data_IF_159793470061
#
_entry.id   IF_159793470061
#
_cell.length_a   1.000
_cell.length_b   1.000
_cell.length_c   1.000
_cell.angle_alpha   90.00
_cell.angle_beta   90.00
_cell.angle_gamma   90.00
#
_symmetry.space_group_name_H-M   'P 1'
#
loop_
_entity.id
_entity.type
_entity.pdbx_description
1 polymer ?
#
# COMPACT_ATOMS: atom_id res chain seq x y z
N UNK A 1 -0.18 10.89 17.43
CA UNK A 1 0.87 11.02 16.59
C UNK A 1 0.96 12.65 17.20
N UNK A 2 2.59 12.94 17.81
CA UNK A 2 2.96 14.46 18.43
C UNK A 2 3.73 14.72 17.08
N UNK A 3 2.73 15.78 15.90
CA UNK A 3 3.60 16.40 15.45
C UNK A 3 4.33 17.99 15.73
N UNK A 4 5.63 17.82 16.19
CA UNK A 4 6.46 19.20 16.60
C UNK A 4 5.92 20.27 15.88
N UNK A 5 5.33 20.94 16.16
CA UNK A 5 5.42 22.29 15.51
C UNK A 5 6.23 23.11 16.04
N UNK A 6 7.69 23.55 15.22
CA UNK A 6 8.29 24.13 15.86
C UNK A 6 9.47 24.03 15.06
N UNK A 7 9.47 24.44 13.91
CA UNK A 7 10.79 24.75 12.95
C UNK A 7 10.70 24.88 11.48
N UNK A 8 11.46 24.72 10.40
CA UNK A 8 11.13 25.49 8.92
C UNK A 8 10.63 24.18 8.49
N UNK A 9 10.11 23.19 8.99
CA UNK A 9 9.68 22.04 8.51
C UNK A 9 8.45 22.25 7.89
N UNK A 10 7.63 21.79 6.67
CA UNK A 10 6.33 21.98 6.01
C UNK A 10 5.73 20.76 6.76
N UNK A 11 4.51 20.90 7.39
CA UNK A 11 3.80 20.03 7.45
C UNK A 11 3.21 18.67 7.21
N UNK A 12 4.21 18.06 7.78
CA UNK A 12 4.04 16.53 6.92
C UNK A 12 2.23 15.65 6.80
N UNK A 13 1.62 16.02 7.69
CA UNK A 13 0.55 15.86 8.24
C UNK A 13 -0.82 16.23 8.27
N UNK A 14 -1.06 17.50 7.27
CA UNK A 14 -2.39 17.97 7.28
C UNK A 14 -3.96 17.55 7.40
N UNK A 15 -3.81 16.13 7.04
CA UNK A 15 -5.45 15.21 7.47
C UNK A 15 -5.17 15.28 8.61
N UNK A 16 -4.34 14.96 9.63
CA UNK A 16 -4.45 14.20 11.08
C UNK A 16 -5.23 15.14 11.90
N UNK A 17 -6.05 15.45 12.99
CA UNK A 17 -6.46 16.61 13.67
C UNK A 17 -5.32 17.45 14.02
N UNK A 18 -4.29 17.83 13.67
CA UNK A 18 -3.00 18.31 14.43
C UNK A 18 -3.02 19.41 13.04
N UNK A 19 -4.05 20.68 13.44
CA UNK A 19 -3.70 21.94 12.29
C UNK A 19 -4.60 21.78 10.97
N UNK A 20 -5.24 20.82 10.55
CA UNK A 20 -6.17 20.33 10.02
C UNK A 20 -7.70 20.90 9.67
N UNK A 21 -7.93 20.83 11.05
CA UNK A 21 -9.04 21.40 10.93
C UNK A 21 -9.83 22.94 10.95
N UNK A 22 -10.91 23.00 10.91
CA UNK A 22 -11.81 24.51 10.99
C UNK A 22 -11.63 25.09 11.68
N UNK A 23 -10.76 26.26 12.10
CA UNK A 23 -11.14 27.42 13.29
C UNK A 23 -12.56 27.19 14.32
N UNK A 24 -13.35 27.09 13.46
CA UNK A 24 -15.10 27.03 14.10
C UNK A 24 -15.81 25.75 13.37
N UNK A 25 -15.80 25.42 14.31
CA UNK A 25 -16.45 23.74 13.97
C UNK A 25 -17.85 23.49 15.08
N UNK A 26 -18.93 23.38 14.61
CA UNK A 26 -20.53 23.16 15.36
C UNK A 26 -20.17 21.67 15.53
N UNK A 27 -18.76 21.10 15.69
CA UNK A 27 -18.88 19.63 15.72
C UNK A 27 -17.78 19.57 17.85
N UNK A 28 -17.84 18.63 18.05
CA UNK A 28 -17.10 17.83 19.12
C UNK A 28 -16.61 16.85 19.05
N UNK A 29 -15.29 17.12 19.18
CA UNK A 29 -14.28 16.07 19.15
C UNK A 29 -14.24 15.11 20.15
N UNK A 30 -14.32 13.56 19.58
CA UNK A 30 -14.37 12.26 20.41
C UNK A 30 -12.93 11.89 20.10
N UNK A 31 -12.11 11.67 20.52
CA UNK A 31 -10.92 11.43 20.37
C UNK A 31 -10.30 10.65 21.56
N UNK A 32 -10.54 8.88 22.03
CA UNK A 32 -10.21 8.20 22.95
C UNK A 32 -8.80 8.02 22.63
N UNK A 33 -8.66 7.89 21.57
CA UNK A 33 -7.23 7.06 21.13
C UNK A 33 -5.57 8.30 21.08
N UNK A 34 -5.90 9.50 21.96
CA UNK A 34 -4.85 10.66 21.70
C UNK A 34 -3.97 10.76 21.74
N UNK A 35 -3.89 9.98 23.51
CA UNK A 35 -2.10 9.83 23.92
C UNK A 35 -1.94 8.16 23.56
N UNK A 36 -2.07 7.48 22.32
CA UNK A 36 -1.49 6.35 22.45
C UNK A 36 -1.24 6.34 21.13
N UNK A 37 0.10 5.62 21.27
CA UNK A 37 0.75 5.34 20.13
C UNK A 37 0.64 4.17 19.01
N UNK A 38 0.68 3.96 18.14
CA UNK A 38 -0.07 3.45 17.26
C UNK A 38 0.13 2.09 17.14
N UNK A 39 1.42 1.62 17.81
CA UNK A 39 1.39 0.03 18.39
C UNK A 39 0.60 0.03 19.41
N UNK A 40 0.35 0.92 20.82
CA UNK A 40 -0.61 0.58 21.89
C UNK A 40 -1.86 0.55 21.15
N UNK A 41 -2.36 1.14 20.17
CA UNK A 41 -3.70 1.02 19.31
C UNK A 41 -4.02 -0.28 19.21
N UNK A 42 -3.01 -1.09 18.62
CA UNK A 42 -3.37 -2.20 17.87
C UNK A 42 -3.66 -3.07 19.30
N UNK A 43 -2.84 -2.88 20.64
CA UNK A 43 -2.50 -3.94 21.59
C UNK A 43 -4.06 -4.35 21.82
N UNK A 44 -4.89 -2.46 21.97
CA UNK A 44 -6.14 -2.66 23.11
C UNK A 44 -6.61 -2.96 21.80
N UNK A 45 -6.74 -2.44 20.57
CA UNK A 45 -7.43 -3.83 19.58
C UNK A 45 -7.66 -4.84 19.47
N UNK A 46 -6.71 -6.21 19.98
CA UNK A 46 -6.66 -6.91 20.09
C UNK A 46 -7.10 -7.37 21.61
N UNK A 47 -7.23 -6.23 23.27
CA UNK A 47 -7.97 -6.61 23.97
C UNK A 47 -9.44 -6.64 23.95
N UNK A 48 -9.90 -5.60 22.50
CA UNK A 48 -11.43 -5.42 21.88
C UNK A 48 -11.83 -6.70 21.57
N UNK A 49 -10.73 -7.48 20.59
CA UNK A 49 -11.19 -8.79 20.15
C UNK A 49 -11.16 -8.62 18.97
N UNK A 50 -10.53 -7.43 18.32
CA UNK A 50 -10.78 -7.27 16.59
C UNK A 50 -9.91 -8.16 16.03
N UNK A 51 -10.28 -8.98 14.73
CA UNK A 51 -9.14 -9.67 14.07
C UNK A 51 -7.85 -9.20 13.65
N UNK A 52 -7.30 -10.21 14.07
CA UNK A 52 -5.82 -9.76 13.69
C UNK A 52 -5.78 -9.23 11.90
N UNK A 53 -6.40 -9.73 10.93
CA UNK A 53 -6.02 -9.53 9.95
C UNK A 53 -6.59 -7.63 9.86
N UNK A 54 -7.04 -6.93 10.85
CA UNK A 54 -7.73 -5.50 10.75
C UNK A 54 -6.40 -4.75 11.66
N UNK A 55 -5.67 -5.71 12.58
CA UNK A 55 -4.92 -5.17 13.53
C UNK A 55 -3.13 -5.08 12.82
N UNK A 56 -3.20 -6.44 12.14
CA UNK A 56 -1.18 -6.34 11.56
C UNK A 56 -1.56 -6.13 9.73
N UNK A 57 -2.73 -4.93 10.03
CA UNK A 57 -2.74 -4.84 8.46
C UNK A 57 -1.54 -3.54 8.19
N UNK A 58 -0.99 -3.79 6.83
CA UNK A 58 0.22 -2.84 6.68
C UNK A 58 -0.90 -1.64 6.28
N UNK A 59 -0.05 0.23 6.55
CA UNK A 59 -0.04 0.94 6.57
C UNK A 59 -0.62 1.29 5.27
N UNK A 60 -1.62 2.05 4.63
CA UNK A 60 -2.47 2.46 3.77
C UNK A 60 -2.20 4.33 3.59
N UNK A 61 -1.91 4.75 2.47
CA UNK A 61 -2.71 5.53 2.10
C UNK A 61 -3.98 6.55 2.18
N UNK A 62 -4.07 7.24 2.54
CA UNK A 62 -5.67 7.35 2.73
C UNK A 62 -6.53 7.61 1.76
N UNK A 63 -6.09 8.42 0.23
CA UNK A 63 -6.59 7.85 -1.27
C UNK A 63 -6.45 6.28 -1.37
N UNK A 64 -5.99 5.08 -0.90
CA UNK A 64 -5.97 3.78 -0.87
C UNK A 64 -5.66 3.85 -2.61
N UNK A 65 -6.72 2.78 -3.49
CA UNK A 65 -6.47 2.65 -4.55
C UNK A 65 -5.78 3.37 -5.68
N UNK A 66 -6.43 4.85 -5.27
CA UNK A 66 -6.56 5.94 -6.41
C UNK A 66 -5.45 6.12 -6.74
N UNK A 67 -4.37 6.46 -5.32
CA UNK A 67 -2.48 7.28 -6.13
C UNK A 67 -1.84 5.60 -6.09
N UNK A 68 -2.30 4.17 -6.67
CA UNK A 68 -1.97 3.40 -7.04
C UNK A 68 -2.49 2.65 -8.17
N UNK A 69 -2.93 3.66 -9.05
CA UNK A 69 -3.14 4.38 -10.91
C UNK A 69 -3.14 5.12 -10.79
N UNK A 70 -1.95 6.06 -11.31
CA UNK A 70 -1.60 7.08 -11.83
C UNK A 70 -2.40 7.46 -13.13
N UNK A 71 -3.08 8.49 -13.68
CA UNK A 71 -3.78 9.62 -14.35
C UNK A 71 -5.22 9.13 -14.59
N UNK A 72 -5.75 9.38 -15.25
CA UNK A 72 -7.07 8.57 -15.53
C UNK A 72 -7.77 7.05 -14.61
N UNK A 73 -8.44 7.64 -13.64
CA UNK A 73 -9.04 6.12 -13.40
C UNK A 73 -10.36 5.58 -13.87
N UNK A 74 -10.48 4.73 -14.30
CA UNK A 74 -11.51 3.84 -14.63
C UNK A 74 -11.67 2.43 -14.10
N UNK A 75 -12.92 1.91 -14.34
CA UNK A 75 -13.40 0.51 -13.37
C UNK A 75 -12.38 -0.56 -13.85
N UNK A 76 -12.11 -0.15 -15.55
CA UNK A 76 -11.19 -1.49 -15.82
C UNK A 76 -9.69 -1.12 -15.45
N UNK A 77 -8.77 -0.10 -14.96
CA UNK A 77 -7.60 -0.30 -14.54
C UNK A 77 -7.76 -0.22 -13.02
N UNK A 78 -8.91 -0.51 -12.07
CA UNK A 78 -9.03 -0.84 -10.53
C UNK A 78 -8.87 -2.05 -10.69
N UNK A 79 -9.71 -2.85 -11.78
CA UNK A 79 -9.87 -4.14 -11.37
C UNK A 79 -8.93 -4.87 -11.94
N UNK A 80 -8.19 -4.10 -12.87
CA UNK A 80 -6.41 -5.12 -13.43
C UNK A 80 -5.46 -4.51 -11.72
N UNK A 81 -5.36 -3.56 -11.60
CA UNK A 81 -4.91 -3.25 -9.73
C UNK A 81 -5.65 -4.34 -8.79
N UNK A 82 -7.14 -4.41 -8.54
CA UNK A 82 -7.36 -5.01 -7.90
C UNK A 82 -6.67 -6.90 -8.18
N UNK A 83 -6.70 -7.24 -8.80
CA UNK A 83 -6.59 -8.53 -9.65
C UNK A 83 -4.69 -8.67 -8.64
N UNK A 84 -3.87 -7.87 -9.71
CA UNK A 84 -2.16 -8.05 -9.05
C UNK A 84 -1.98 -7.83 -7.85
N UNK A 85 -2.69 -6.90 -7.03
CA UNK A 85 -2.55 -6.80 -5.74
C UNK A 85 -2.93 -8.07 -4.62
N UNK A 86 -4.11 -8.02 -5.14
CA UNK A 86 -4.27 -9.69 -4.24
C UNK A 86 -3.28 -10.82 -4.72
N UNK A 87 -3.00 -11.15 -5.96
CA UNK A 87 -1.43 -12.18 -5.98
C UNK A 87 -0.88 -11.89 -5.02
N UNK A 88 -0.17 -10.49 -5.30
CA UNK A 88 1.05 -10.03 -4.39
C UNK A 88 0.79 -10.51 -3.08
N UNK A 89 -0.53 -9.71 -2.32
CA UNK A 89 -0.57 -10.03 -1.05
C UNK A 89 -0.62 -11.10 -0.76
N UNK A 90 -1.31 -12.00 -1.72
CA UNK A 90 -1.44 -13.43 -0.95
C UNK A 90 0.05 -14.12 -1.09
N UNK A 91 0.92 -14.25 -2.20
CA UNK A 91 2.14 -14.61 -1.98
C UNK A 91 3.07 -14.24 -1.17
N UNK A 92 3.24 -12.98 -0.59
CA UNK A 92 3.88 -12.45 0.48
C UNK A 92 3.42 -13.07 2.06
N UNK A 93 2.09 -13.15 1.41
CA UNK A 93 1.14 -13.93 3.21
C UNK A 93 2.23 -15.31 3.15
N UNK A 94 2.13 -16.27 1.63
CA UNK A 94 1.83 -17.65 1.50
C UNK A 94 3.14 -18.10 2.12
N UNK A 95 4.28 -16.98 2.19
CA UNK A 95 5.91 -16.84 1.98
C UNK A 95 5.98 -16.89 3.65
N UNK A 96 5.11 -16.29 4.08
CA UNK A 96 5.73 -15.94 6.07
C UNK A 96 5.99 -14.67 5.87
N UNK A 97 6.38 -13.73 5.06
CA UNK A 97 6.98 -12.34 5.20
C UNK A 97 5.72 -11.25 5.25
N UNK A 98 4.58 -11.75 5.23
CA UNK A 98 3.97 -10.13 5.62
C UNK A 98 4.51 -9.20 6.57
N UNK A 99 4.37 -10.13 7.54
CA UNK A 99 5.26 -9.71 9.24
C UNK A 99 6.55 -8.97 9.35
N UNK A 100 7.25 -9.15 8.37
CA UNK A 100 8.65 -8.60 7.90
C UNK A 100 8.29 -7.09 6.81
N UNK A 101 7.18 -7.11 6.27
CA UNK A 101 7.35 -5.80 5.56
C UNK A 101 6.65 -5.02 5.79
N UNK A 102 7.02 -3.80 6.30
CA UNK A 102 6.04 -2.68 6.99
C UNK A 102 5.20 -2.52 5.89
N UNK A 103 5.18 -2.05 4.62
CA UNK A 103 4.26 -1.75 3.84
C UNK A 103 4.40 -2.33 2.48
N UNK A 104 3.56 -3.14 1.42
CA UNK A 104 3.58 -3.70 0.61
C UNK A 104 2.07 -3.41 -0.78
N UNK A 105 2.10 -3.06 -2.14
CA UNK A 105 1.45 -2.86 -3.03
C UNK A 105 1.40 -3.26 -3.97
N UNK A 106 0.83 -3.18 -5.14
CA UNK A 106 0.89 -3.31 -6.60
C UNK A 106 0.39 -1.69 -7.02
N UNK A 107 1.21 -0.95 -7.94
CA UNK A 107 0.52 0.02 -8.72
C UNK A 107 0.57 -0.24 -10.41
N UNK A 108 -0.54 0.28 -10.66
CA UNK A 108 -0.46 -0.27 -11.95
C UNK A 108 -0.22 1.21 -13.09
N UNK A 109 1.21 1.29 -13.60
CA UNK A 109 1.83 2.33 -13.99
C UNK A 109 0.71 2.61 -15.22
N UNK A 110 0.70 3.76 -15.95
CA UNK A 110 0.28 4.26 -17.29
C UNK A 110 0.99 4.01 -18.19
N UNK A 111 2.30 3.93 -18.06
CA UNK A 111 2.99 2.85 -19.27
C UNK A 111 2.47 1.66 -19.94
N UNK A 112 2.70 1.78 -20.63
CA UNK A 112 2.54 0.10 -21.51
C UNK A 112 3.74 0.26 -22.49
N UNK A 113 3.70 -1.22 -22.29
CA UNK A 113 5.00 -2.26 -22.81
C UNK A 113 4.68 -3.10 -23.82
N UNK A 114 5.37 -3.54 -25.03
CA UNK A 114 5.82 -4.52 -25.95
C UNK A 114 5.60 -5.85 -25.25
N UNK A 115 4.61 -6.95 -25.14
CA UNK A 115 5.36 -8.13 -24.72
C UNK A 115 5.22 -9.32 -25.97
N UNK A 116 5.50 -10.62 -25.45
CA UNK A 116 4.79 -11.27 -26.21
C UNK A 116 4.16 -12.70 -25.38
N UNK A 117 3.25 -12.65 -25.78
CA UNK A 117 2.18 -14.07 -24.81
C UNK A 117 1.65 -15.21 -25.79
N UNK A 118 2.38 -16.15 -25.60
CA UNK A 118 2.07 -17.10 -26.32
C UNK A 118 2.50 -16.65 -28.13
N UNK A 119 2.09 -16.97 -29.47
CA UNK A 119 2.41 -16.24 -30.62
C UNK A 119 2.12 -14.71 -31.22
N UNK A 120 1.26 -13.95 -29.67
CA UNK A 120 0.25 -12.94 -30.19
C UNK A 120 2.03 -11.96 -29.57
N UNK A 121 1.88 -10.54 -30.50
CA UNK A 121 2.12 -9.44 -29.85
C UNK A 121 1.18 -8.61 -28.94
N UNK A 122 1.55 -8.64 -27.66
CA UNK A 122 0.67 -7.67 -26.85
C UNK A 122 1.15 -6.45 -26.31
N UNK A 123 0.24 -5.22 -26.29
CA UNK A 123 0.45 -3.91 -26.08
C UNK A 123 -0.35 -3.67 -24.13
N UNK A 124 0.33 -4.44 -23.25
CA UNK A 124 -0.72 -4.04 -21.83
C UNK A 124 0.44 -2.68 -20.86
N UNK A 125 -0.18 -2.83 -19.56
CA UNK A 125 0.14 -1.80 -18.77
C UNK A 125 1.48 -2.55 -17.82
N UNK A 126 2.02 -1.79 -17.60
CA UNK A 126 3.36 -1.98 -16.55
C UNK A 126 2.84 -1.88 -15.09
N UNK A 127 2.82 -3.12 -14.25
CA UNK A 127 2.46 -3.33 -12.89
C UNK A 127 4.19 -3.22 -11.78
N UNK A 128 4.04 -2.20 -11.23
CA UNK A 128 4.85 -1.70 -10.62
C UNK A 128 5.19 -2.47 -8.87
N UNK A 129 5.67 -3.53 -8.36
CA UNK A 129 5.86 -3.64 -7.34
C UNK A 129 6.36 -3.00 -6.25
N UNK A 130 6.06 -2.77 -4.73
CA UNK A 130 6.54 -2.12 -3.93
C UNK A 130 6.22 -2.76 -2.60
N UNK A 131 7.61 -3.01 -2.20
CA UNK A 131 8.16 -3.49 -0.75
C UNK A 131 9.13 -2.87 0.07
N UNK A 132 8.24 -1.98 1.07
CA UNK A 132 9.64 -1.36 2.30
C UNK A 132 9.80 -1.81 3.58
N UNK A 133 10.41 -1.91 4.11
CA UNK A 133 11.00 -1.82 5.82
C UNK A 133 10.91 -0.78 6.23
N UNK A 134 10.17 -0.42 7.37
CA UNK A 134 10.26 1.05 8.24
C UNK A 134 10.57 0.79 9.64
N UNK A 135 11.18 0.85 10.40
CA UNK A 135 11.23 0.78 11.90
C UNK A 135 10.52 1.94 12.69
N UNK A 136 10.69 3.43 12.28
CA UNK A 136 9.81 4.90 13.11
C UNK A 136 8.78 4.68 11.87
N UNK A 137 8.34 4.21 10.50
CA UNK A 137 7.36 4.82 9.79
C UNK A 137 7.79 5.87 9.11
N UNK A 138 8.73 6.42 9.41
CA UNK A 138 9.13 7.93 8.84
C UNK A 138 10.33 7.21 7.99
N UNK A 139 11.37 6.65 7.71
CA UNK A 139 12.51 6.51 6.91
C UNK A 139 12.04 5.04 6.52
N UNK A 140 12.28 4.28 5.29
CA UNK A 140 11.86 3.68 4.42
C UNK A 140 12.95 3.12 3.93
N UNK A 141 13.15 1.46 3.90
CA UNK A 141 14.30 1.16 2.53
C UNK A 141 13.64 -0.17 2.53
N UNK A 142 13.88 -0.57 0.77
CA UNK A 142 13.51 -1.31 -0.31
C UNK A 142 13.36 -2.92 0.62
N UNK A 143 12.42 -3.33 0.68
CA UNK A 143 12.50 -4.80 1.04
C UNK A 143 12.98 -6.08 -0.29
N UNK A 144 14.55 -6.46 0.39
CA UNK A 144 14.69 -7.27 -0.52
C UNK A 144 14.12 -8.62 -0.80
N UNK A 145 13.77 -8.93 -1.51
CA UNK A 145 13.27 -10.37 -2.44
C UNK A 145 13.98 -11.42 -2.44
N UNK A 146 13.94 -12.27 -2.95
CA UNK A 146 14.81 -13.19 -3.29
C UNK A 146 14.44 -13.36 -4.55
N UNK A 147 15.51 -13.34 -5.40
CA UNK A 147 15.23 -12.94 -7.03
C UNK A 147 14.25 -14.26 -7.68
N UNK A 148 13.99 -15.89 -6.88
CA UNK A 148 12.91 -17.08 -7.31
C UNK A 148 11.88 -16.58 -7.20
N UNK A 149 11.34 -15.56 -6.09
CA UNK A 149 10.22 -15.20 -5.40
C UNK A 149 9.60 -14.26 -6.34
N UNK A 150 10.76 -13.36 -6.62
CA UNK A 150 10.04 -12.11 -7.50
C UNK A 150 9.65 -12.78 -9.23
N UNK A 151 10.35 -13.89 -9.38
CA UNK A 151 10.27 -14.70 -10.66
C UNK A 151 9.18 -15.21 -10.92
N UNK A 152 8.39 -16.03 -9.84
CA UNK A 152 7.14 -16.71 -9.39
C UNK A 152 6.53 -15.74 -9.50
N UNK A 153 6.46 -14.53 -8.53
CA UNK A 153 5.13 -13.59 -8.58
C UNK A 153 5.02 -12.53 -9.50
N UNK A 154 6.25 -12.43 -10.60
CA UNK A 154 5.84 -12.09 -12.06
C UNK A 154 5.52 -12.39 -12.82
N UNK A 155 5.68 -13.85 -13.31
CA UNK A 155 5.02 -14.79 -14.15
C UNK A 155 3.59 -14.99 -13.50
N UNK A 156 3.49 -15.25 -12.01
CA UNK A 156 1.83 -15.49 -12.01
C UNK A 156 1.06 -14.34 -12.39
N UNK A 157 1.33 -12.79 -11.83
CA UNK A 157 0.56 -11.82 -12.45
C UNK A 157 0.58 -11.73 -14.01
N UNK A 158 1.48 -12.10 -14.67
CA UNK A 158 1.13 -11.59 -16.11
C UNK A 158 0.20 -12.85 -16.91
N UNK A 159 0.51 -13.97 -16.06
CA UNK A 159 -0.29 -15.37 -16.23
C UNK A 159 -1.70 -15.32 -16.53
N UNK A 160 -1.92 -14.17 -15.01
CA UNK A 160 -3.53 -14.43 -14.51
C UNK A 160 -4.07 -13.34 -14.37
N UNK A 161 -3.41 -12.15 -14.83
CA UNK A 161 -4.15 -10.79 -15.02
C UNK A 161 -3.88 -10.37 -16.66
N UNK A 162 -5.07 -10.38 -17.21
CA UNK A 162 -5.37 -9.88 -17.98
C UNK A 162 -5.36 -8.26 -18.32
N UNK A 163 -4.25 -7.78 -18.96
CA UNK A 163 -3.84 -6.22 -19.06
C UNK A 163 -2.57 -5.60 -18.62
N UNK A 164 -1.83 -6.87 -17.96
CA UNK A 164 -0.64 -6.41 -17.20
C UNK A 164 0.46 -7.83 -18.44
N UNK A 165 1.74 -6.86 -19.28
CA UNK A 165 2.57 -7.96 -19.68
C UNK A 165 3.84 -7.54 -18.75
N UNK A 166 4.07 -6.95 -18.14
CA UNK A 166 5.43 -6.74 -17.40
C UNK A 166 4.90 -6.27 -15.95
N UNK A 167 5.94 -7.08 -14.95
CA UNK A 167 6.34 -6.60 -13.77
C UNK A 167 7.32 -5.80 -13.78
N UNK A 168 7.84 -4.91 -12.79
CA UNK A 168 8.83 -4.76 -12.36
C UNK A 168 9.03 -4.32 -10.63
N UNK A 169 9.94 -4.50 -10.32
CA UNK A 169 10.25 -3.75 -8.87
C UNK A 169 11.42 -2.77 -8.57
#
# INVERSE_FOLDING_TARGET
SISFTGGPSVTIKSHHNVGGLPEKMNLKLIEPLRQLFKDEVRILGRELGLPESFIARHPFPGPGLAIRCPGEITEAKLEILRNADEIYINEIKKAGLYDEIWQAFAVLLPTRSVGVMGDARTYEYVCALRAVTSVDGMTADIYHFDSDFLSLLSNKIINSVKGINRVVY
#
